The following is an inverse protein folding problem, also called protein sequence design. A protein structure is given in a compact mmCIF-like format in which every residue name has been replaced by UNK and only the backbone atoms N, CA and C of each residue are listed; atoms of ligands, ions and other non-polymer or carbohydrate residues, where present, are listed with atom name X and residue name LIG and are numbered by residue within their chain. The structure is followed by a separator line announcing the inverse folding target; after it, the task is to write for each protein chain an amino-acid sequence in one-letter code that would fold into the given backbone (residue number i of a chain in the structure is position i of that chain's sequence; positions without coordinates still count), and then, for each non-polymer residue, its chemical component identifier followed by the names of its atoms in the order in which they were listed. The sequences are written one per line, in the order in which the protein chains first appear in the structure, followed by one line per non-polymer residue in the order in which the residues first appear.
data_IF_324912829113
#
_entry.id   IF_324912829113
#
_cell.length_a   1.000
_cell.length_b   1.000
_cell.length_c   1.000
_cell.angle_alpha   90.00
_cell.angle_beta   90.00
_cell.angle_gamma   90.00
#
_symmetry.space_group_name_H-M   'P 1'
#
loop_
_entity.id
_entity.type
_entity.pdbx_description
1 polymer ?
#
# COMPACT_ATOMS: atom_id res chain seq x y z
N UNK A 1 -13.62 -9.83 3.75
CA UNK A 1 -12.89 -9.44 4.75
C UNK A 1 -13.63 -7.91 5.49
N UNK A 2 -13.54 -8.03 7.07
CA UNK A 2 -13.75 -6.83 7.52
C UNK A 2 -12.28 -6.77 8.49
N UNK A 3 -11.90 -5.84 8.33
CA UNK A 3 -10.57 -5.64 9.62
C UNK A 3 -11.18 -4.04 10.52
N UNK A 4 -10.82 -4.73 12.07
CA UNK A 4 -11.81 -4.07 12.98
C UNK A 4 -10.73 -3.99 14.15
N UNK A 5 -10.10 -3.08 14.47
CA UNK A 5 -9.74 -2.84 15.82
C UNK A 5 -10.06 -1.50 16.84
N UNK A 6 -10.53 -2.31 18.09
CA UNK A 6 -11.07 -1.77 18.97
C UNK A 6 -12.64 -1.52 19.12
N UNK A 7 -13.23 -2.22 17.78
CA UNK A 7 -14.67 -2.04 17.61
C UNK A 7 -14.87 -1.22 16.60
N UNK A 8 -14.22 -0.51 15.84
CA UNK A 8 -13.92 0.47 14.41
C UNK A 8 -14.09 -0.57 13.52
N UNK A 9 -14.38 -0.26 12.30
CA UNK A 9 -13.63 -0.69 10.94
C UNK A 9 -12.78 -0.11 10.77
N UNK A 10 -11.64 -0.97 10.53
CA UNK A 10 -10.48 -0.23 9.84
C UNK A 10 -10.31 -0.32 8.75
N UNK A 11 -10.31 -1.17 7.88
CA UNK A 11 -11.01 -1.68 6.57
C UNK A 11 -11.15 -2.71 5.63
N UNK A 12 -12.35 -3.21 4.65
CA UNK A 12 -13.64 -3.68 4.34
C UNK A 12 -12.99 -3.78 2.70
N UNK A 13 -12.56 -5.36 2.55
CA UNK A 13 -12.09 -5.59 1.44
C UNK A 13 -11.61 -7.19 0.95
N UNK A 14 -11.37 -7.72 -0.06
CA UNK A 14 -10.27 -8.64 -0.10
C UNK A 14 -9.39 -9.23 0.68
N UNK A 15 -8.92 -10.55 1.09
CA UNK A 15 -7.76 -10.40 1.09
C UNK A 15 -6.39 -9.85 0.69
N UNK A 16 -6.86 -9.84 -0.50
CA UNK A 16 -5.20 -9.63 -1.66
C UNK A 16 -5.34 -8.18 -1.47
N UNK A 17 -7.13 -7.23 -1.38
CA UNK A 17 -6.65 -5.80 -1.43
C UNK A 17 -5.70 -5.78 0.13
N UNK A 18 -6.52 -6.18 0.95
CA UNK A 18 -6.36 -5.21 2.44
C UNK A 18 -4.56 -6.08 2.62
N UNK A 19 -3.95 -6.94 2.20
CA UNK A 19 -2.44 -7.18 1.81
C UNK A 19 -1.60 -6.35 1.30
N UNK A 20 -1.94 -5.64 0.10
CA UNK A 20 -1.35 -5.32 -1.11
C UNK A 20 -1.48 -3.82 -0.79
N UNK A 21 -2.67 -2.81 -0.28
CA UNK A 21 -3.28 -1.80 -0.10
C UNK A 21 -3.80 -1.72 0.96
N UNK A 22 -2.89 -1.86 2.85
CA UNK A 22 -3.74 -1.75 3.68
C UNK A 22 -3.77 -0.44 4.25
N UNK A 23 -5.01 0.15 4.47
CA UNK A 23 -5.15 1.70 4.71
C UNK A 23 -4.06 2.20 5.85
N UNK A 24 -3.60 1.17 6.55
CA UNK A 24 -2.58 1.81 7.86
C UNK A 24 -2.08 0.62 8.16
N UNK A 25 -1.22 0.83 9.19
CA UNK A 25 -0.38 0.14 10.02
C UNK A 25 -0.71 -1.15 10.39
N UNK A 26 -2.02 -1.03 11.31
CA UNK A 26 -2.73 -1.88 11.85
C UNK A 26 -2.88 -2.81 11.13
N UNK A 27 -3.68 -2.47 9.64
CA UNK A 27 -4.37 -3.39 8.53
C UNK A 27 -3.04 -4.53 8.27
N UNK A 28 -1.82 -3.62 7.86
CA UNK A 28 -0.69 -3.82 7.50
C UNK A 28 -0.29 -5.51 8.31
N UNK A 29 0.00 -5.28 9.49
CA UNK A 29 0.36 -6.06 10.49
C UNK A 29 -0.51 -7.42 10.35
N UNK A 30 -2.14 -6.92 10.78
CA UNK A 30 -2.67 -7.90 10.98
C UNK A 30 -3.00 -9.14 10.08
N UNK A 31 -2.80 -8.49 8.86
CA UNK A 31 -3.27 -9.15 7.38
C UNK A 31 -1.54 -10.43 7.48
N UNK A 32 -0.94 -10.09 7.70
CA UNK A 32 0.30 -10.50 7.39
C UNK A 32 1.99 -10.04 7.81
N UNK A 33 2.78 -11.00 7.78
CA UNK A 33 4.10 -10.35 8.28
C UNK A 33 4.59 -8.99 7.59
N UNK A 34 5.39 -8.11 8.15
CA UNK A 34 5.86 -7.14 7.30
C UNK A 34 7.07 -6.15 8.22
N UNK A 35 7.87 -5.71 8.15
CA UNK A 35 8.83 -4.47 8.56
C UNK A 35 8.45 -3.70 8.42
N UNK A 36 8.16 -2.74 9.34
CA UNK A 36 7.87 -1.40 9.52
C UNK A 36 8.83 -0.70 9.70
N UNK A 37 9.13 0.54 8.81
CA UNK A 37 10.19 1.15 9.55
C UNK A 37 9.69 2.75 9.18
N UNK A 38 9.81 4.01 10.35
CA UNK A 38 9.65 5.00 10.34
C UNK A 38 10.67 6.05 9.51
N UNK A 39 9.70 6.90 8.61
CA UNK A 39 10.51 8.26 7.61
C UNK A 39 9.65 8.84 7.33
N UNK A 40 10.43 10.03 6.79
CA UNK A 40 9.91 11.32 5.96
C UNK A 40 10.51 11.72 4.73
N UNK A 41 8.67 11.86 3.90
CA UNK A 41 9.19 12.10 2.58
C UNK A 41 9.79 13.59 2.76
N UNK A 42 11.28 13.11 2.08
CA UNK A 42 11.82 14.51 1.49
C UNK A 42 12.09 14.94 -0.02
N UNK A 43 11.02 14.12 -0.86
CA UNK A 43 10.62 14.46 -2.70
C UNK A 43 9.82 13.82 -3.03
N UNK A 44 9.22 14.36 -3.67
CA UNK A 44 7.74 14.26 -4.71
C UNK A 44 8.35 14.13 -6.13
N UNK A 45 8.15 13.00 -6.56
CA UNK A 45 8.64 13.60 -8.10
C UNK A 45 7.28 13.54 -9.25
N UNK A 46 6.46 14.04 -9.01
CA UNK A 46 5.02 13.56 -9.75
C UNK A 46 4.96 12.59 -9.42
N UNK A 47 2.94 12.66 -9.60
CA UNK A 47 2.54 11.51 -9.68
C UNK A 47 2.44 10.55 -8.06
N UNK A 48 2.66 9.06 -7.88
CA UNK A 48 2.81 8.50 -6.57
C UNK A 48 4.16 8.33 -5.95
N UNK A 49 5.39 8.80 -6.90
CA UNK A 49 6.53 8.55 -6.37
C UNK A 49 6.96 9.62 -5.19
N UNK A 50 8.02 8.83 -4.44
CA UNK A 50 8.15 9.83 -3.45
C UNK A 50 9.59 9.20 -2.89
N UNK A 51 10.31 10.03 -2.45
CA UNK A 51 12.00 9.63 -2.30
C UNK A 51 11.63 9.86 -0.25
N UNK A 52 11.57 8.33 0.40
CA UNK A 52 11.31 8.40 1.88
C UNK A 52 12.76 8.50 2.30
N UNK A 53 12.81 9.35 3.69
CA UNK A 53 14.42 9.08 4.33
C UNK A 53 13.72 8.70 5.75
N UNK A 54 14.51 7.44 5.79
CA UNK A 54 14.29 6.86 7.40
C UNK A 54 15.71 7.14 8.40
N UNK A 55 15.50 7.04 9.63
CA UNK A 55 17.07 6.86 10.62
C UNK A 55 18.12 6.45 9.81
N UNK A 56 19.17 7.14 10.41
CA UNK A 56 20.14 6.77 9.81
C UNK A 56 20.51 7.27 8.36
N UNK A 57 19.50 7.89 7.89
CA UNK A 57 20.18 8.70 6.71
C UNK A 57 19.92 8.04 5.23
N UNK A 58 19.20 6.62 5.20
CA UNK A 58 18.81 5.59 4.38
C UNK A 58 17.70 6.04 3.81
N UNK A 59 18.18 6.14 2.43
CA UNK A 59 16.75 6.75 1.57
C UNK A 59 16.39 5.90 0.81
N UNK A 60 14.84 5.42 0.52
CA UNK A 60 14.10 4.53 -0.33
C UNK A 60 13.07 4.99 -1.66
N UNK A 61 13.39 5.13 -2.51
CA UNK A 61 12.01 4.68 -3.45
C UNK A 61 11.08 4.67 -3.32
N UNK A 62 9.62 4.68 -2.99
CA UNK A 62 8.18 4.37 -3.03
C UNK A 62 7.43 5.32 -4.38
N UNK A 63 6.55 3.80 -5.53
CA UNK A 63 5.83 4.08 -6.06
C UNK A 63 4.37 4.15 -5.58
N UNK A 64 4.64 4.07 -4.14
CA UNK A 64 3.17 4.50 -3.60
C UNK A 64 3.72 5.90 -2.91
N UNK A 65 3.05 6.77 -2.94
CA UNK A 65 2.93 8.37 -2.00
C UNK A 65 1.95 8.14 -0.80
N UNK A 66 2.16 8.72 0.30
CA UNK A 66 1.43 8.77 1.51
C UNK A 66 -0.29 8.95 0.76
N UNK A 67 -1.04 8.19 1.28
CA UNK A 67 -2.44 8.43 1.11
C UNK A 67 -2.69 10.45 1.07
N UNK A 68 -2.06 11.18 1.97
CA UNK A 68 -2.14 12.51 1.99
C UNK A 68 -1.05 13.17 1.13
N UNK A 69 -1.18 14.53 0.40
CA UNK A 69 -0.54 14.81 0.14
C UNK A 69 0.57 15.83 0.77
N UNK A 70 -0.30 16.35 1.87
CA UNK A 70 0.53 17.00 2.86
C UNK A 70 1.00 15.98 4.17
N UNK A 71 1.00 14.71 4.04
CA UNK A 71 1.82 14.33 4.86
C UNK A 71 3.23 13.88 4.66
N UNK A 72 4.03 14.12 5.71
CA UNK A 72 5.48 13.93 5.10
C UNK A 72 5.88 12.65 5.70
N UNK A 73 5.58 12.59 7.12
CA UNK A 73 5.78 12.08 8.13
C UNK A 73 4.89 10.11 7.66
N UNK A 74 5.98 8.93 7.56
CA UNK A 74 5.11 7.74 7.13
C UNK A 74 5.75 6.67 7.82
N UNK A 75 5.10 5.34 7.81
CA UNK A 75 5.43 4.62 7.97
C UNK A 75 6.20 3.62 6.95
N UNK A 76 6.78 3.36 6.43
CA UNK A 76 7.39 2.17 5.47
C UNK A 76 7.06 0.64 5.85
N UNK A 77 6.21 0.32 4.95
CA UNK A 77 5.76 -1.52 5.01
C UNK A 77 6.17 -2.14 4.10
N UNK A 78 7.37 -3.02 4.34
CA UNK A 78 8.19 -3.53 3.43
C UNK A 78 7.93 -5.29 3.86
N UNK A 79 7.33 -5.70 3.12
CA UNK A 79 6.62 -7.52 3.46
C UNK A 79 8.27 -8.30 2.61
N UNK A 80 8.34 -9.22 3.58
CA UNK A 80 9.63 -10.19 3.22
C UNK A 80 9.79 -10.87 2.13
N UNK A 81 8.47 -11.04 1.20
CA UNK A 81 8.60 -11.57 0.09
C UNK A 81 9.03 -10.47 -1.35
N UNK A 82 8.86 -9.64 -0.58
CA UNK A 82 9.37 -8.39 -1.55
C UNK A 82 10.82 -7.35 -1.73
N UNK A 83 11.53 -8.03 -0.47
CA UNK A 83 13.56 -7.88 -0.06
C UNK A 83 13.69 -8.57 -0.65
N UNK A 84 14.31 -8.85 -1.47
CA UNK A 84 15.04 -9.84 -2.14
C UNK A 84 16.47 -9.94 -2.05
N UNK A 85 17.49 -10.62 -1.31
CA UNK A 85 19.14 -10.76 -1.33
C UNK A 85 19.80 -11.42 -2.09
N UNK A 86 20.81 -10.89 -2.05
CA UNK A 86 21.99 -11.42 -3.13
C UNK A 86 23.25 -11.12 -2.45
N UNK A 87 24.19 -11.66 -3.19
CA UNK A 87 25.88 -11.41 -2.88
C UNK A 87 25.96 -10.57 -3.82
N UNK A 88 25.76 -10.26 -5.19
CA UNK A 88 26.18 -9.28 -6.05
C UNK A 88 25.49 -8.34 -6.07
N UNK A 89 25.97 -6.96 -6.00
CA UNK A 89 24.81 -5.75 -5.73
C UNK A 89 24.31 -5.54 -7.13
N UNK A 90 22.70 -5.80 -7.03
CA UNK A 90 22.04 -6.29 -8.06
C UNK A 90 21.63 -4.32 -8.68
N UNK A 91 21.31 -4.44 -9.94
CA UNK A 91 20.36 -3.22 -10.58
C UNK A 91 19.39 -2.02 -9.66
N UNK A 92 19.36 -1.24 -9.28
CA UNK A 92 18.18 -0.40 -8.71
C UNK A 92 18.80 0.56 -8.22
N UNK A 93 17.15 1.36 -7.72
CA UNK A 93 17.12 2.77 -6.64
C UNK A 93 17.23 1.71 -5.45
N UNK A 94 17.08 1.15 -4.97
CA UNK A 94 16.41 0.73 -3.55
C UNK A 94 17.43 -0.59 -3.46
N UNK A 95 18.62 -0.22 -2.91
CA UNK A 95 19.57 -1.21 -2.73
C UNK A 95 20.68 -1.06 -1.85
N UNK A 96 20.51 -1.75 -0.10
CA UNK A 96 20.56 -1.99 0.74
C UNK A 96 21.94 -3.09 1.01
N UNK A 97 23.04 -2.49 1.99
CA UNK A 97 24.00 -3.46 2.33
C UNK A 97 23.45 -3.49 3.76
N UNK A 98 23.32 -5.13 3.95
CA UNK A 98 23.35 -5.73 5.50
C UNK A 98 24.12 -7.06 5.63
N UNK A 99 23.68 -7.27 6.83
CA UNK A 99 24.49 -8.90 7.18
C UNK A 99 22.91 -9.46 7.47
N UNK A 100 23.16 -10.44 6.90
CA UNK A 100 22.18 -11.70 7.55
C UNK A 100 22.55 -11.78 9.45
N UNK A 101 21.78 -11.84 10.17
CA UNK A 101 22.00 -11.99 12.04
C UNK A 101 21.14 -13.45 12.09
N UNK A 102 19.96 -13.65 11.31
CA UNK A 102 19.28 -15.00 11.90
C UNK A 102 18.68 -15.78 10.53
N UNK A 103 18.38 -17.07 10.28
CA UNK A 103 17.73 -17.79 9.28
C UNK A 103 16.75 -18.67 10.09
N UNK A 104 15.50 -18.75 9.28
CA UNK A 104 14.69 -19.78 9.73
C UNK A 104 14.08 -20.66 8.60
N UNK A 105 14.25 -21.92 8.26
CA UNK A 105 14.29 -22.80 7.17
C UNK A 105 12.31 -22.99 7.15
N UNK A 106 12.12 -23.40 6.74
CA UNK A 106 10.23 -23.00 6.67
C UNK A 106 9.66 -24.05 5.19
N UNK A 107 10.59 -25.10 4.98
CA UNK A 107 10.62 -26.06 4.32
C UNK A 107 10.47 -25.33 2.33
N UNK A 108 10.06 -24.70 2.22
CA UNK A 108 9.98 -24.08 1.07
C UNK A 108 10.45 -22.89 0.47
N UNK A 109 10.77 -22.35 1.43
CA UNK A 109 11.64 -21.00 1.58
C UNK A 109 12.43 -21.01 3.17
N UNK A 110 13.44 -19.91 3.11
CA UNK A 110 13.86 -19.51 4.46
C UNK A 110 13.64 -18.13 4.86
N UNK A 111 13.37 -17.81 5.71
CA UNK A 111 13.01 -16.34 6.14
C UNK A 111 14.50 -15.75 6.86
N UNK A 112 14.66 -14.67 6.73
CA UNK A 112 16.11 -14.33 7.01
C UNK A 112 15.46 -12.79 7.54
N UNK A 113 16.61 -12.67 9.04
CA UNK A 113 16.64 -11.19 9.43
C UNK A 113 17.59 -10.69 9.05
N UNK A 114 17.60 -9.15 8.40
CA UNK A 114 19.43 -8.82 7.83
C UNK A 114 18.97 -7.60 8.82
N UNK A 115 20.08 -7.32 9.16
CA UNK A 115 20.58 -5.69 10.21
C UNK A 115 20.85 -4.79 8.64
N UNK A 116 20.31 -3.91 8.45
CA UNK A 116 20.78 -2.87 7.51
C UNK A 116 20.97 -1.65 8.58
N UNK A 117 22.30 -1.54 8.54
CA UNK A 117 22.03 0.15 8.83
C UNK A 117 21.63 0.79 10.42
N UNK A 118 21.06 -0.96 11.18
CA UNK A 118 20.98 -0.79 12.56
C UNK A 118 19.25 -1.10 12.44
N UNK A 119 18.59 -1.31 11.38
CA UNK A 119 17.22 -1.63 10.94
C UNK A 119 17.67 -2.92 10.67
N UNK A 120 16.18 -3.41 11.12
CA UNK A 120 16.10 -5.19 11.03
C UNK A 120 15.13 -5.55 9.57
N UNK A 121 15.73 -5.86 9.02
CA UNK A 121 14.37 -6.38 7.37
C UNK A 121 14.30 -7.82 7.55
N UNK A 122 12.85 -8.19 7.31
CA UNK A 122 12.97 -9.99 7.38
C UNK A 122 12.83 -9.73 5.73
N UNK A 123 13.12 -10.98 5.24
CA UNK A 123 13.15 -11.49 3.83
C UNK A 123 13.03 -12.95 3.77
N UNK A 124 12.61 -13.28 2.50
CA UNK A 124 11.91 -14.66 2.05
C UNK A 124 12.99 -14.34 0.95
N UNK A 125 13.61 -15.93 1.01
CA UNK A 125 14.26 -16.66 0.14
C UNK A 125 14.44 -18.11 -0.58
N UNK A 126 14.26 -18.25 -1.25
CA UNK A 126 14.69 -19.73 -1.99
C UNK A 126 16.20 -20.24 -2.31
N UNK A 127 16.62 -19.00 -1.51
CA UNK A 127 18.68 -19.00 -2.01
C UNK A 127 18.85 -19.50 -0.37
N UNK A 128 19.72 -20.43 -0.29
CA UNK A 128 20.75 -20.81 1.05
C UNK A 128 21.88 -20.19 1.44
N UNK A 129 21.64 -18.82 2.06
CA UNK A 129 22.46 -17.55 2.51
C UNK A 129 23.05 -18.07 4.03
N UNK A 130 24.28 -18.42 3.68
CA UNK A 130 24.86 -18.11 5.69
C UNK A 130 24.35 -17.15 6.26
N UNK A 131 24.02 -17.12 7.62
CA UNK A 131 24.25 -16.41 8.59
C UNK A 131 25.58 -15.31 8.89
N UNK A 132 25.64 -14.08 9.44
CA UNK A 132 27.03 -13.54 9.12
C UNK A 132 27.54 -13.25 7.95
N UNK A 133 26.93 -13.49 6.66
CA UNK A 133 27.30 -13.24 5.73
C UNK A 133 27.19 -11.83 5.56
N UNK A 134 27.34 -11.05 4.24
CA UNK A 134 27.51 -9.83 3.65
C UNK A 134 26.26 -9.84 2.18
N UNK A 135 25.36 -9.05 2.64
CA UNK A 135 24.38 -9.28 1.27
C UNK A 135 24.06 -8.09 1.15
N UNK A 136 23.46 -7.86 -0.63
CA UNK A 136 22.47 -7.02 -0.83
C UNK A 136 21.29 -7.15 -0.82
N UNK A 137 19.86 -6.13 -0.12
CA UNK A 137 19.15 -6.21 0.16
C UNK A 137 18.09 -5.29 -0.96
N UNK A 138 17.76 -5.83 -1.94
CA UNK A 138 17.05 -4.70 -2.57
C UNK A 138 16.08 -5.16 -3.12
N UNK A 139 14.94 -3.51 -2.89
CA UNK A 139 13.29 -3.74 -3.42
C UNK A 139 12.76 -2.92 -3.94
N UNK A 140 11.88 -3.21 -5.01
CA UNK A 140 11.48 -2.68 -6.11
C UNK A 140 10.79 -1.97 -5.47
N UNK A 141 10.61 -0.84 -5.81
CA UNK A 141 9.76 1.06 -5.43
C UNK A 141 8.47 0.67 -5.11
N UNK A 142 7.68 -0.06 -6.20
CA UNK A 142 6.13 -0.52 -6.29
C UNK A 142 5.91 -1.46 -5.26
N UNK A 143 6.76 -1.81 -4.17
CA UNK A 143 6.91 -2.78 -3.37
C UNK A 143 6.58 -2.55 -2.11
N UNK A 144 7.16 -0.81 -1.69
CA UNK A 144 7.54 -0.04 -0.32
C UNK A 144 6.08 0.53 -0.71
N UNK A 145 5.63 -0.09 0.45
CA UNK A 145 4.02 0.92 0.75
C UNK A 145 4.49 1.97 1.83
N UNK A 146 3.78 3.28 1.06
CA UNK A 146 3.71 4.09 2.76
C UNK A 146 2.45 4.31 3.27
N UNK A 147 2.87 4.18 4.81
CA UNK A 147 1.65 4.35 5.11
C UNK A 147 1.57 5.52 6.27
N UNK A 148 0.15 6.31 6.52
CA UNK A 148 -0.03 7.06 7.57
C UNK A 148 0.46 6.75 8.44
N UNK A 149 1.65 8.08 8.92
CA UNK A 149 2.16 7.66 10.55
C UNK A 149 1.06 7.69 11.57
N UNK A 150 0.70 6.73 12.07
CA UNK A 150 -0.51 6.83 13.40
C UNK A 150 0.48 7.36 14.56
N UNK A 151 0.33 8.53 15.07
CA UNK A 151 0.26 8.84 16.23
C UNK A 151 -0.50 7.90 17.27
N UNK A 152 -0.06 7.53 18.48
CA UNK A 152 -0.69 6.77 19.18
C UNK A 152 -0.99 7.67 20.52
N UNK A 153 -2.32 8.26 20.01
CA UNK A 153 -2.66 9.23 21.25
C UNK A 153 -3.84 8.43 21.71
N UNK A 154 -3.15 8.48 23.25
CA UNK A 154 -3.68 7.67 24.54
C UNK A 154 -5.41 8.55 24.28
N UNK A 155 -6.29 6.95 24.79
CA UNK A 155 -7.45 7.09 24.86
C UNK A 155 -8.10 8.30 24.77
N UNK A 156 -9.56 8.32 23.42
CA UNK A 156 -10.99 9.11 24.03
C UNK A 156 -11.44 8.63 22.66
N UNK A 157 -12.80 7.61 23.53
CA UNK A 157 -13.84 8.48 23.32
C UNK A 157 -14.70 7.61 21.57
N UNK A 158 -15.59 7.16 21.40
CA UNK A 158 -16.19 6.73 20.19
C UNK A 158 -16.95 8.39 19.42
N UNK A 159 -16.41 8.08 18.11
CA UNK A 159 -16.54 9.12 17.32
C UNK A 159 -17.33 8.40 16.16
N UNK A 160 -18.66 9.18 15.49
CA UNK A 160 -19.75 8.95 14.72
C UNK A 160 -18.41 8.49 13.54
N UNK A 161 -19.34 7.45 12.38
CA UNK A 161 -18.94 7.21 11.16
C UNK A 161 -19.08 8.71 9.78
N UNK A 162 -17.88 9.08 9.74
CA UNK A 162 -18.06 9.99 8.80
C UNK A 162 -18.34 9.38 7.59
N UNK A 163 -19.46 9.65 6.68
CA UNK A 163 -20.04 9.34 5.91
C UNK A 163 -18.96 9.96 4.31
N UNK A 164 -18.39 9.77 3.72
CA UNK A 164 -17.45 10.89 2.62
C UNK A 164 -17.57 9.81 0.90
N UNK A 165 -18.70 10.48 0.54
CA UNK A 165 -19.14 10.95 -1.16
C UNK A 165 -18.72 9.83 -2.31
N UNK A 166 -20.07 9.39 -1.84
CA UNK A 166 -20.66 8.39 -3.49
C UNK A 166 -20.84 9.71 -4.82
N UNK A 167 -19.69 9.75 -5.45
CA UNK A 167 -20.09 10.50 -6.48
C UNK A 167 -21.29 10.27 -7.56
N UNK A 168 -22.28 11.16 -7.16
CA UNK A 168 -23.12 10.13 -8.30
C UNK A 168 -22.90 10.82 -9.66
N UNK A 169 -22.92 9.42 -10.85
CA UNK A 169 -23.23 9.57 -12.01
C UNK A 169 -25.57 10.10 -12.15
N UNK A 170 -25.74 11.43 -11.76
CA UNK A 170 -27.43 11.23 -12.10
C UNK A 170 -27.35 11.61 -13.94
N UNK A 171 -27.98 10.68 -14.55
CA UNK A 171 -28.30 11.66 -15.73
C UNK A 171 -29.63 10.53 -16.60
N UNK A 172 -30.78 11.43 -15.93
CA UNK A 172 -31.90 11.80 -16.33
C UNK A 172 -32.91 10.54 -17.18
N UNK A 173 -33.67 9.64 -16.65
CA UNK A 173 -34.94 9.30 -17.10
C UNK A 173 -35.91 10.36 -16.83
N UNK A 174 -36.90 10.94 -17.66
CA UNK A 174 -38.28 11.27 -17.32
C UNK A 174 -38.95 11.08 -18.58
N UNK A 175 -39.74 9.88 -18.08
CA UNK A 175 -40.92 9.74 -19.20
C UNK A 175 -42.43 10.34 -18.04
N UNK A 176 -42.89 11.18 -19.15
CA UNK A 176 -44.21 11.76 -18.61
C UNK A 176 -45.07 11.57 -20.19
N UNK A 177 -46.39 11.01 -20.15
CA UNK A 177 -46.89 11.21 -20.78
C UNK A 177 -48.15 11.78 -21.00
N UNK A 178 -49.13 12.45 -22.12
CA UNK A 178 -50.21 12.36 -22.21
C UNK A 178 -50.43 12.76 -23.91
N UNK A 179 -51.70 12.96 -24.53
CA UNK A 179 -51.66 12.83 -26.03
C UNK A 179 -52.53 14.12 -26.77
N UNK A 180 -51.94 14.28 -27.46
CA UNK A 180 -53.28 15.30 -28.34
C UNK A 180 -53.01 14.88 -29.83
N UNK A 181 -54.43 14.48 -30.20
CA UNK A 181 -54.52 14.40 -31.77
C UNK A 181 -55.79 16.32 -31.53
N UNK A 182 -55.32 16.24 -33.14
CA UNK A 182 -56.94 16.36 -34.01
C UNK A 182 -56.03 15.98 -35.33
N UNK A 183 -56.94 15.14 -36.64
CA UNK A 183 -57.38 14.47 -37.93
C UNK A 183 -56.94 16.31 -38.49
N UNK A 184 -56.49 15.78 -39.57
CA UNK A 184 -57.33 15.57 -40.97
C UNK A 184 -56.20 16.04 -42.27
N UNK A 185 -56.09 14.92 -43.35
CA UNK A 185 -55.86 15.59 -45.51
C UNK A 185 -54.86 14.99 -45.57
N UNK A 186 -55.13 13.33 -46.27
CA UNK A 186 -55.18 13.49 -47.67
C UNK A 186 -54.47 13.70 -48.66
N UNK A 187 -53.82 12.89 -49.83
CA UNK A 187 -52.76 12.68 -50.89
C UNK A 187 -52.05 11.72 -50.53
N UNK A 188 -52.49 10.45 -51.14
CA UNK A 188 -52.90 10.00 -52.84
C UNK A 188 -51.20 9.91 -52.96
N UNK A 189 -51.04 8.52 -54.32
CA UNK A 189 -50.55 8.21 -54.99
C UNK A 189 -48.87 8.01 -55.07
N UNK A 190 -48.59 6.79 -55.53
CA UNK A 190 -47.92 5.69 -56.26
C UNK A 190 -46.50 5.41 -56.17
N UNK A 191 -45.56 4.70 -56.03
CA UNK A 191 -45.74 4.01 -56.93
C UNK A 191 -44.70 2.66 -56.21
#
# INVERSE_FOLDING_TARGET
IICMREGTIEQVGSARELYRFPANRFVADFIGVATFLDGTIVRKDGGDKALVRLAGGIELWSASAAPHPEQRDVTVSLRPENVALSQSRPEGPNVLTGTILYESFLGGHTEYVVDVGGFHLKSRSLDDLAVGSRVFASIDPQKVICLPRQVVTGAAGPVEASKAARRGCRGRAREQHQPQEPRFGSGAEEE
#
